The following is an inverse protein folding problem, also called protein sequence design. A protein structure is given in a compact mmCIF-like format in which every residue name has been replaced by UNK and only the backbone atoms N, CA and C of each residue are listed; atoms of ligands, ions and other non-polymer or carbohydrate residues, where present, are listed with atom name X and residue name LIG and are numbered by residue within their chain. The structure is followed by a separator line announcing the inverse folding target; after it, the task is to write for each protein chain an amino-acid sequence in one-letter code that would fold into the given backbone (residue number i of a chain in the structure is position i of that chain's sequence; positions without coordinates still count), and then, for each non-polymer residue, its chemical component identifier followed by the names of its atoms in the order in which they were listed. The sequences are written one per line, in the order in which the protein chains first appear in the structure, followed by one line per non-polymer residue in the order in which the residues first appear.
data_IF_898636527433
#
_entry.id   IF_898636527433
#
_cell.length_a   1.000
_cell.length_b   1.000
_cell.length_c   1.000
_cell.angle_alpha   90.00
_cell.angle_beta   90.00
_cell.angle_gamma   90.00
#
_symmetry.space_group_name_H-M   'P 1'
#
loop_
_entity.id
_entity.type
_entity.pdbx_description
1 polymer ?
#
# COMPACT_ATOMS: atom_id res chain seq x y z
N UNK A 1 -2.75 -19.16 -1.10
CA UNK A 1 -3.48 -18.84 -2.23
C UNK A 1 -4.07 -17.25 -2.17
N UNK A 2 -3.60 -15.97 -2.57
CA UNK A 2 -4.48 -15.07 -3.14
C UNK A 2 -5.27 -14.70 -4.17
N UNK A 3 -6.31 -14.49 -4.18
CA UNK A 3 -7.50 -14.26 -5.35
C UNK A 3 -7.52 -13.04 -6.09
N UNK A 4 -7.86 -13.09 -6.96
CA UNK A 4 -8.04 -11.60 -7.97
C UNK A 4 -8.95 -11.07 -7.31
N UNK A 5 -10.10 -11.56 -6.67
CA UNK A 5 -11.33 -10.41 -5.93
C UNK A 5 -10.21 -10.15 -4.54
N UNK A 6 -9.54 -10.46 -4.02
CA UNK A 6 -8.77 -10.19 -2.42
C UNK A 6 -7.75 -8.57 -3.68
N UNK A 7 -7.58 -9.48 -4.38
CA UNK A 7 -6.74 -7.77 -4.87
C UNK A 7 -7.34 -7.02 -5.41
N UNK A 8 -8.58 -6.66 -6.06
CA UNK A 8 -9.53 -5.91 -6.55
C UNK A 8 -10.32 -5.11 -5.34
N UNK A 9 -10.35 -5.77 -4.28
CA UNK A 9 -10.72 -4.95 -2.87
C UNK A 9 -9.37 -4.34 -2.01
N UNK A 10 -8.38 -5.36 -1.92
CA UNK A 10 -7.27 -4.70 -0.97
C UNK A 10 -6.35 -3.63 -1.90
N UNK A 11 -6.20 -3.61 -2.57
CA UNK A 11 -5.52 -2.20 -3.48
C UNK A 11 -6.31 -0.66 -3.47
N UNK A 12 -7.20 -0.83 -3.81
CA UNK A 12 -7.81 0.48 -3.32
C UNK A 12 -8.53 0.86 -1.95
N UNK A 13 -8.37 -0.31 -0.91
CA UNK A 13 -8.49 -0.31 0.39
C UNK A 13 -7.35 0.78 0.66
N UNK A 14 -5.86 -0.17 0.31
CA UNK A 14 -4.78 0.42 0.77
C UNK A 14 -4.08 1.70 -0.19
N UNK A 15 -4.69 2.34 -0.96
CA UNK A 15 -4.70 3.83 -1.32
C UNK A 15 -5.44 4.74 -1.11
N UNK A 16 -6.84 4.27 -0.53
CA UNK A 16 -7.36 5.53 0.54
C UNK A 16 -6.51 5.28 1.52
N UNK A 17 -6.17 4.23 2.01
CA UNK A 17 -5.32 4.45 3.51
C UNK A 17 -3.79 5.24 2.94
N UNK A 18 -3.08 5.28 2.01
CA UNK A 18 -1.82 6.17 1.75
C UNK A 18 -2.20 7.02 1.78
N UNK A 19 -3.47 7.38 1.18
CA UNK A 19 -3.88 8.98 1.10
C UNK A 19 -3.47 9.91 2.65
N UNK A 20 -4.73 9.00 3.48
CA UNK A 20 -5.05 9.47 4.38
C UNK A 20 -3.78 9.81 5.27
N UNK A 21 -2.34 8.46 5.47
CA UNK A 21 -1.31 8.72 5.92
C UNK A 21 -0.80 9.78 5.01
N UNK A 22 -1.30 10.40 4.08
CA UNK A 22 -0.49 11.55 3.25
C UNK A 22 -0.62 13.18 4.14
N UNK A 23 -2.03 12.76 4.11
CA UNK A 23 -2.67 14.21 5.06
C UNK A 23 -2.04 14.52 6.58
N UNK A 24 -1.73 13.29 7.22
CA UNK A 24 -1.40 13.15 8.52
C UNK A 24 -0.16 13.63 8.96
N UNK A 25 1.31 12.93 7.36
CA UNK A 25 2.45 13.57 7.06
C UNK A 25 2.51 15.56 6.87
N UNK A 26 1.22 15.36 5.68
CA UNK A 26 1.00 16.87 5.89
C UNK A 26 0.50 17.42 6.84
N UNK A 27 0.00 17.24 7.61
CA UNK A 27 -0.15 18.00 8.76
C UNK A 27 1.12 18.00 9.80
N UNK A 28 1.59 17.37 10.34
CA UNK A 28 2.83 16.95 11.31
C UNK A 28 3.97 18.31 10.42
N UNK A 29 4.51 17.80 9.08
CA UNK A 29 5.17 18.59 8.53
C UNK A 29 4.91 20.13 8.61
N UNK A 30 3.69 20.48 8.66
CA UNK A 30 3.42 21.76 8.55
C UNK A 30 3.57 22.68 10.10
N UNK A 31 3.52 21.55 10.93
CA UNK A 31 3.65 21.95 12.59
C UNK A 31 5.01 21.92 13.25
N UNK A 32 5.96 21.74 12.03
CA UNK A 32 7.53 21.70 12.40
C UNK A 32 7.81 20.42 13.30
N UNK A 33 6.90 19.15 13.44
CA UNK A 33 7.09 17.49 14.14
C UNK A 33 8.09 16.85 13.34
N UNK A 34 9.18 17.06 12.95
CA UNK A 34 9.76 16.43 12.43
C UNK A 34 10.06 14.82 12.59
N UNK A 35 10.40 14.51 14.05
CA UNK A 35 10.04 13.16 14.68
C UNK A 35 9.34 12.42 14.55
N UNK A 36 7.68 13.14 14.31
CA UNK A 36 6.43 12.61 14.37
C UNK A 36 6.01 12.45 12.87
N UNK A 37 6.49 13.19 11.81
CA UNK A 37 6.28 12.63 10.48
C UNK A 37 7.33 11.73 10.08
N UNK A 38 7.91 11.48 10.65
CA UNK A 38 8.96 9.74 10.31
C UNK A 38 7.80 9.09 10.56
N UNK A 39 7.25 8.74 11.28
CA UNK A 39 5.88 7.70 11.70
C UNK A 39 5.13 7.29 10.34
N UNK A 40 4.18 8.10 9.99
CA UNK A 40 3.33 8.19 8.30
C UNK A 40 4.36 7.87 7.48
N UNK A 41 5.37 8.75 7.85
CA UNK A 41 6.24 8.42 5.92
C UNK A 41 6.93 6.81 6.10
N UNK A 42 6.89 6.25 7.32
CA UNK A 42 7.52 4.85 7.26
C UNK A 42 6.13 3.81 6.82
N UNK A 43 5.05 4.04 7.62
CA UNK A 43 3.70 3.33 7.68
C UNK A 43 3.30 3.90 5.99
N UNK A 44 3.50 4.91 5.17
CA UNK A 44 3.25 4.81 3.57
C UNK A 44 3.99 3.97 2.65
N UNK A 45 5.86 4.22 3.43
CA UNK A 45 6.68 3.26 2.34
C UNK A 45 6.06 1.87 2.78
N UNK A 46 5.46 1.44 3.79
CA UNK A 46 4.99 0.13 3.94
C UNK A 46 3.63 -0.21 3.46
N UNK A 47 3.14 0.79 3.31
CA UNK A 47 1.52 0.68 2.90
C UNK A 47 1.61 0.08 1.00
N UNK A 48 2.61 1.31 0.47
CA UNK A 48 3.13 1.08 -1.03
C UNK A 48 3.73 0.29 -1.13
N UNK A 49 4.79 -0.60 -0.38
CA UNK A 49 4.75 -1.95 -0.95
C UNK A 49 4.38 -2.99 -0.86
N UNK A 50 3.33 -3.00 0.32
CA UNK A 50 2.15 -4.56 0.31
C UNK A 50 1.37 -3.85 -0.93
N UNK A 51 0.71 -2.79 -1.10
CA UNK A 51 0.07 -2.75 -2.39
C UNK A 51 0.46 -2.56 -3.55
N UNK A 52 1.93 -2.74 -4.17
CA UNK A 52 2.44 -3.08 -5.18
C UNK A 52 2.75 -4.56 -4.99
N UNK A 53 2.88 -5.33 -3.85
CA UNK A 53 2.49 -7.23 -3.67
C UNK A 53 1.28 -7.46 -4.32
N UNK A 54 0.64 -6.73 -3.91
CA UNK A 54 -0.96 -6.94 -4.72
C UNK A 54 -1.37 -6.78 -5.86
N UNK A 55 -0.59 -5.58 -6.53
CA UNK A 55 -0.68 -5.22 -7.66
C UNK A 55 0.33 -6.30 -8.87
N UNK A 56 1.18 -6.70 -8.47
CA UNK A 56 2.09 -7.85 -8.99
C UNK A 56 1.30 -9.14 -9.20
N UNK A 57 0.55 -9.79 -8.27
CA UNK A 57 -0.10 -10.81 -7.56
C UNK A 57 -1.28 -10.87 -8.54
N UNK A 58 -2.28 -9.85 -8.88
CA UNK A 58 -3.08 -9.61 -9.82
C UNK A 58 -3.11 -9.63 -11.37
N UNK A 59 -1.60 -8.93 -11.29
CA UNK A 59 -1.11 -9.36 -12.71
C UNK A 59 -0.51 -10.57 -12.94
N UNK A 60 -0.36 -11.53 -12.36
CA UNK A 60 -0.17 -12.56 -12.82
C UNK A 60 -0.68 -13.53 -12.54
N UNK A 61 -1.85 -13.49 -12.01
CA UNK A 61 -3.40 -13.98 -11.89
C UNK A 61 -4.30 -13.69 -13.13
N UNK A 62 -4.01 -12.26 -13.48
CA UNK A 62 -4.67 -12.54 -14.47
C UNK A 62 -4.03 -13.13 -16.19
N UNK A 63 -2.78 -13.00 -15.87
CA UNK A 63 -2.03 -13.44 -17.29
C UNK A 63 -2.03 -15.13 -17.04
N UNK A 64 -2.98 -15.66 -16.49
CA UNK A 64 -2.95 -17.25 -16.18
C UNK A 64 -1.91 -17.99 -15.80
N UNK A 65 -0.69 -17.10 -15.12
CA UNK A 65 0.18 -18.07 -14.37
C UNK A 65 -0.03 -18.36 -13.10
N UNK A 66 0.14 -20.00 -13.15
CA UNK A 66 -0.04 -20.56 -11.92
C UNK A 66 1.17 -20.01 -10.90
N UNK A 67 0.81 -18.90 -9.98
CA UNK A 67 1.27 -18.21 -8.99
C UNK A 67 2.37 -19.74 -8.33
N UNK A 68 3.69 -19.96 -9.33
CA UNK A 68 4.23 -21.24 -8.14
C UNK A 68 4.82 -20.25 -7.12
N UNK A 69 4.40 -20.92 -5.71
CA UNK A 69 5.01 -20.22 -4.68
C UNK A 69 6.45 -20.40 -4.62
N UNK A 70 7.29 -19.26 -4.22
CA UNK A 70 8.75 -19.15 -3.82
C UNK A 70 8.07 -18.92 -1.64
#
# INVERSE_FOLDING_TARGET
MVTIEQCDKIIPILGIVTIIVGVFTGYYFHGGENNLMFAPLLVGFVLVFVMYYFIDKRAELKAGKKVDEF
#
